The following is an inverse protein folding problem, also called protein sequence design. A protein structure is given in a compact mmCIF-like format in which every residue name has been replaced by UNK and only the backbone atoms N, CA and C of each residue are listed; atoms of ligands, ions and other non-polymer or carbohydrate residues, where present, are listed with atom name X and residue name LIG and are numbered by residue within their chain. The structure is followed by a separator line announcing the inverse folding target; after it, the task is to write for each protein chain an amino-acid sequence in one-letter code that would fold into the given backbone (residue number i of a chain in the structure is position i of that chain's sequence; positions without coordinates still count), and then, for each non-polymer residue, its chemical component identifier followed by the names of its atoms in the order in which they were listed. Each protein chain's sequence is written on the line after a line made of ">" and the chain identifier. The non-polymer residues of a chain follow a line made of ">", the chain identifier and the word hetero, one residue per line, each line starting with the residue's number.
data_IF_622494119723
#
_entry.id   IF_622494119723
#
_cell.length_a   1.000
_cell.length_b   1.000
_cell.length_c   1.000
_cell.angle_alpha   90.00
_cell.angle_beta   90.00
_cell.angle_gamma   90.00
#
_symmetry.space_group_name_H-M   'P 1'
#
loop_
_entity.id
_entity.type
_entity.pdbx_description
1 polymer ?
#
# COMPACT_ATOMS: atom_id res chain seq x y z
N UNK A 1 47.96 59.14 25.15
CA UNK A 1 46.58 59.04 26.39
C UNK A 1 46.83 57.98 26.63
N UNK A 2 47.24 57.29 27.95
CA UNK A 2 47.90 56.15 28.53
C UNK A 2 46.82 56.52 30.00
N UNK A 3 46.07 55.68 30.58
CA UNK A 3 46.64 55.41 32.02
C UNK A 3 46.44 53.56 32.47
N UNK A 4 47.25 53.19 32.62
CA UNK A 4 47.99 53.08 34.40
C UNK A 4 47.17 52.65 35.27
N UNK A 5 47.55 51.14 35.81
CA UNK A 5 47.44 50.69 36.97
C UNK A 5 46.16 50.04 37.84
N UNK A 6 46.53 48.81 38.65
CA UNK A 6 47.71 47.96 38.76
C UNK A 6 46.92 46.84 39.25
N UNK A 7 47.78 45.73 39.76
CA UNK A 7 47.15 44.35 40.46
C UNK A 7 47.06 44.24 41.71
N UNK A 8 45.81 43.57 42.20
CA UNK A 8 45.87 43.33 43.65
C UNK A 8 45.38 41.76 44.13
N UNK A 9 46.53 41.37 44.81
CA UNK A 9 46.34 39.57 45.34
C UNK A 9 44.54 39.78 46.83
N UNK A 10 44.16 38.82 46.33
CA UNK A 10 43.86 38.31 47.71
C UNK A 10 43.09 36.79 47.14
N UNK A 11 42.01 35.63 47.67
CA UNK A 11 43.22 34.95 48.62
C UNK A 11 42.76 33.44 48.14
N UNK A 12 43.29 32.56 48.91
CA UNK A 12 42.79 31.60 49.26
C UNK A 12 41.76 30.39 50.02
N UNK A 13 40.67 30.64 49.85
CA UNK A 13 39.88 29.79 50.85
C UNK A 13 39.50 28.30 50.52
N UNK A 14 40.47 27.23 50.77
CA UNK A 14 39.55 26.12 50.80
C UNK A 14 38.65 25.69 51.96
N UNK A 15 37.78 25.16 50.99
CA UNK A 15 36.19 24.86 51.67
C UNK A 15 36.37 23.09 50.96
N UNK A 16 36.77 22.16 51.86
CA UNK A 16 36.05 21.36 52.23
C UNK A 16 34.50 20.62 52.27
N UNK A 17 34.02 19.95 50.86
CA UNK A 17 32.87 19.54 51.53
C UNK A 17 33.03 18.43 50.71
N UNK A 18 32.84 17.22 51.83
CA UNK A 18 32.63 15.89 52.20
C UNK A 18 31.16 15.99 51.83
N UNK A 19 30.99 15.35 50.25
CA UNK A 19 29.71 15.12 49.53
C UNK A 19 29.54 13.71 49.28
N UNK A 20 28.74 12.76 49.16
CA UNK A 20 28.76 11.62 49.20
C UNK A 20 28.15 11.25 47.71
N UNK A 21 29.06 10.43 46.86
CA UNK A 21 28.70 10.08 45.54
C UNK A 21 27.24 9.78 45.71
N UNK A 22 26.21 9.93 45.59
CA UNK A 22 24.86 9.52 44.89
C UNK A 22 25.27 9.11 43.55
N UNK A 23 25.35 7.82 43.06
CA UNK A 23 25.78 6.99 41.26
C UNK A 23 23.79 7.53 41.34
N UNK A 24 23.83 8.59 40.19
CA UNK A 24 22.54 8.89 39.68
C UNK A 24 22.85 7.62 38.71
N UNK A 25 22.02 6.44 38.93
CA UNK A 25 21.75 5.45 37.78
C UNK A 25 20.79 5.91 36.36
N UNK A 26 21.55 6.94 35.43
CA UNK A 26 20.42 7.10 34.57
C UNK A 26 19.84 5.85 33.84
N UNK A 27 18.71 5.64 34.08
CA UNK A 27 17.48 4.88 33.53
C UNK A 27 17.94 5.07 32.00
N UNK A 28 18.51 3.14 31.70
CA UNK A 28 19.16 3.08 30.33
C UNK A 28 17.78 2.58 29.60
N UNK A 29 16.86 3.54 29.48
CA UNK A 29 15.98 3.44 28.20
C UNK A 29 16.44 3.46 27.00
N UNK A 30 17.52 2.90 26.70
CA UNK A 30 17.36 2.27 25.18
C UNK A 30 16.26 1.86 24.58
N UNK A 31 15.91 2.45 23.64
CA UNK A 31 14.55 1.73 23.28
C UNK A 31 15.37 0.20 22.71
N UNK A 32 14.69 -1.13 22.82
CA UNK A 32 14.85 -2.39 22.42
C UNK A 32 15.35 -2.15 21.01
N UNK A 33 16.37 -2.73 20.51
CA UNK A 33 16.40 -2.46 19.07
C UNK A 33 15.21 -3.71 18.58
N UNK A 34 14.55 -3.98 18.02
CA UNK A 34 13.66 -4.67 17.31
C UNK A 34 13.85 -6.12 17.16
N UNK A 35 13.62 -7.27 17.61
CA UNK A 35 14.47 -8.55 17.44
C UNK A 35 14.87 -8.66 15.74
N UNK A 36 15.46 -8.53 15.16
CA UNK A 36 15.86 -9.12 13.72
C UNK A 36 15.11 -9.55 13.14
N UNK A 37 14.21 -9.04 12.36
CA UNK A 37 13.21 -9.40 11.06
C UNK A 37 13.84 -10.25 10.17
N UNK A 38 12.86 -11.40 10.61
CA UNK A 38 12.85 -12.73 9.49
C UNK A 38 13.41 -12.14 7.84
N UNK A 39 13.79 -12.69 7.78
CA UNK A 39 14.61 -11.93 5.80
C UNK A 39 13.06 -12.23 4.89
N UNK A 40 12.83 -10.98 4.68
CA UNK A 40 12.01 -10.83 3.60
C UNK A 40 12.24 -11.25 2.92
N UNK A 41 11.27 -12.39 1.94
CA UNK A 41 11.77 -12.81 0.57
C UNK A 41 10.76 -12.58 -0.33
N UNK A 42 11.78 -11.98 -2.16
CA UNK A 42 11.13 -11.38 -2.84
C UNK A 42 9.94 -11.76 -3.33
N UNK A 43 8.23 -11.35 -2.97
CA UNK A 43 7.46 -11.89 -3.57
C UNK A 43 7.02 -12.09 -4.92
N UNK A 44 7.12 -13.69 -5.64
CA UNK A 44 6.69 -14.53 -6.62
C UNK A 44 5.45 -12.95 -6.91
N UNK A 45 5.44 -12.44 -8.27
CA UNK A 45 4.52 -11.88 -8.72
C UNK A 45 3.94 -12.24 -10.00
N UNK A 46 2.69 -12.95 -9.93
CA UNK A 46 1.80 -13.37 -11.33
C UNK A 46 1.48 -12.32 -11.91
N UNK A 47 0.55 -11.39 -11.51
CA UNK A 47 0.31 -9.86 -12.36
C UNK A 47 0.80 -8.73 -11.67
N UNK A 48 2.04 -8.79 -12.24
CA UNK A 48 2.84 -7.72 -11.63
C UNK A 48 2.51 -6.20 -11.10
N UNK A 49 1.16 -5.81 -12.24
CA UNK A 49 0.96 -4.79 -11.95
C UNK A 49 -0.40 -4.55 -10.77
N UNK A 50 -1.25 -5.60 -10.46
CA UNK A 50 -2.13 -5.68 -9.99
C UNK A 50 -1.31 -6.45 -8.17
N UNK A 51 -0.28 -7.18 -8.77
CA UNK A 51 0.15 -7.76 -7.18
C UNK A 51 1.07 -6.66 -6.47
N UNK A 52 1.80 -5.58 -6.95
CA UNK A 52 2.72 -4.62 -6.44
C UNK A 52 1.67 -3.61 -6.26
N UNK A 53 0.10 -2.67 -6.92
CA UNK A 53 -0.33 -1.97 -6.66
C UNK A 53 -1.58 -2.48 -5.12
N UNK A 54 -1.72 -3.65 -5.51
CA UNK A 54 -2.77 -4.30 -4.40
C UNK A 54 -2.83 -5.48 -3.89
N UNK A 55 -1.65 -5.65 -3.02
CA UNK A 55 -1.16 -7.04 -3.08
C UNK A 55 -2.26 -7.68 -1.97
N UNK A 56 -2.88 -7.38 -1.23
CA UNK A 56 -3.69 -7.79 -0.08
C UNK A 56 -4.91 -8.46 -1.54
N UNK A 57 -5.25 -8.19 -2.14
CA UNK A 57 -6.50 -8.35 -2.32
C UNK A 57 -5.85 -9.23 -3.64
N UNK A 58 -4.79 -9.60 -4.09
CA UNK A 58 -3.67 -10.64 -5.27
C UNK A 58 -3.74 -11.57 -4.01
N UNK A 59 -3.53 -11.93 -2.85
CA UNK A 59 -3.53 -13.01 -1.87
C UNK A 59 -4.69 -13.68 -1.54
N UNK A 60 -5.59 -12.73 -1.32
CA UNK A 60 -7.38 -13.03 -1.20
C UNK A 60 -7.63 -13.89 -2.41
N UNK A 61 -7.47 -13.65 -3.54
CA UNK A 61 -7.78 -14.25 -4.50
C UNK A 61 -7.23 -15.52 -4.94
N UNK A 62 -5.56 -15.40 -4.65
CA UNK A 62 -4.93 -16.43 -4.60
C UNK A 62 -5.29 -17.84 -4.07
N UNK A 63 -5.42 -17.57 -2.46
CA UNK A 63 -5.73 -18.65 -1.76
C UNK A 63 -6.90 -19.26 -1.56
N UNK A 64 -7.69 -19.86 -2.09
CA UNK A 64 -9.14 -20.29 -2.18
C UNK A 64 -9.25 -20.74 -0.42
N UNK A 65 -8.25 -21.22 0.41
CA UNK A 65 -8.51 -21.30 2.18
C UNK A 65 -9.29 -20.33 2.57
N UNK A 66 -9.41 -19.03 2.54
CA UNK A 66 -9.58 -17.73 2.75
C UNK A 66 -11.41 -17.52 2.30
N UNK A 67 -11.37 -18.31 1.20
CA UNK A 67 -12.72 -17.42 0.95
C UNK A 67 -14.61 -18.11 1.43
N UNK A 68 -14.40 -19.35 1.86
CA UNK A 68 -15.15 -19.36 3.15
C UNK A 68 -15.07 -18.82 4.53
N UNK A 69 -14.46 -18.06 4.58
CA UNK A 69 -14.97 -16.84 5.68
C UNK A 69 -15.36 -15.34 5.15
N UNK A 70 -14.64 -15.08 3.61
CA UNK A 70 -15.00 -13.98 3.17
C UNK A 70 -16.80 -14.27 2.56
N UNK A 71 -16.82 -15.57 2.12
CA UNK A 71 -18.16 -15.83 1.71
C UNK A 71 -19.31 -15.74 2.79
N UNK A 72 -18.99 -15.87 4.16
CA UNK A 72 -19.64 -16.12 5.00
C UNK A 72 -20.04 -14.87 5.42
N UNK A 73 -19.79 -13.75 5.21
CA UNK A 73 -19.99 -12.35 5.39
C UNK A 73 -21.36 -11.70 5.12
N UNK A 74 -22.67 -11.28 5.28
CA UNK A 74 -23.16 -10.84 4.62
C UNK A 74 -22.87 -9.69 4.24
N UNK A 75 -22.05 -8.95 4.69
CA UNK A 75 -21.52 -7.60 4.32
C UNK A 75 -21.26 -7.80 2.89
N UNK A 76 -19.59 -8.42 2.61
CA UNK A 76 -19.07 -8.88 1.79
C UNK A 76 -19.56 -9.35 0.79
N UNK A 77 -20.85 -10.31 0.74
CA UNK A 77 -21.51 -10.93 0.06
C UNK A 77 -22.65 -9.72 -0.77
N UNK A 78 -23.29 -9.08 -0.28
CA UNK A 78 -24.17 -8.03 -0.56
C UNK A 78 -23.09 -7.03 -1.34
N UNK A 79 -22.37 -6.79 -1.00
CA UNK A 79 -21.17 -5.85 -1.47
C UNK A 79 -20.84 -6.61 -2.95
N UNK A 80 -20.40 -7.33 -2.56
CA UNK A 80 -20.16 -8.26 -4.23
C UNK A 80 -21.77 -8.06 -5.20
N UNK A 81 -22.24 -8.56 -4.43
CA UNK A 81 -23.72 -7.91 -5.69
C UNK A 81 -23.80 -7.16 -5.92
N UNK A 82 -23.64 -5.93 -5.26
CA UNK A 82 -23.97 -4.51 -5.48
C UNK A 82 -22.77 -4.23 -6.39
N UNK A 83 -21.94 -4.47 -6.42
CA UNK A 83 -20.89 -3.92 -7.44
C UNK A 83 -20.65 -4.97 -8.81
N UNK A 84 -21.17 -5.42 -8.88
CA UNK A 84 -21.50 -6.51 -9.99
C UNK A 84 -22.91 -6.30 -10.59
N UNK A 85 -23.59 -5.44 -10.31
CA UNK A 85 -24.37 -5.21 -10.44
C UNK A 85 -24.32 -3.77 -10.86
N UNK A 86 -23.86 -2.98 -10.63
CA UNK A 86 -23.24 -1.51 -11.13
C UNK A 86 -22.32 -1.87 -12.28
N UNK A 87 -21.55 -2.69 -12.38
CA UNK A 87 -20.50 -3.19 -13.83
C UNK A 87 -21.62 -3.23 -14.93
N UNK A 88 -22.47 -4.06 -14.66
CA UNK A 88 -23.66 -4.74 -15.77
C UNK A 88 -24.71 -3.59 -16.20
N UNK A 89 -25.08 -2.64 -14.99
CA UNK A 89 -25.43 -1.66 -15.30
C UNK A 89 -25.03 -0.57 -16.29
N UNK A 90 -23.15 -0.95 -15.99
CA UNK A 90 -22.67 0.30 -16.45
C UNK A 90 -22.30 0.13 -18.40
N UNK A 91 -22.47 -1.22 -18.80
CA UNK A 91 -22.30 -1.30 -20.40
C UNK A 91 -23.39 -0.63 -21.02
N UNK A 92 -24.38 -0.11 -20.10
CA UNK A 92 -25.73 0.85 -20.92
C UNK A 92 -26.23 0.32 -22.13
N UNK A 93 -26.22 -1.64 -22.63
CA UNK A 93 -26.89 -1.71 -23.88
C UNK A 93 -26.16 -1.25 -24.90
N UNK A 94 -24.57 -1.33 -24.85
CA UNK A 94 -23.99 -0.65 -26.02
C UNK A 94 -23.55 1.25 -26.24
N UNK A 95 -24.38 1.52 -25.35
CA UNK A 95 -24.57 3.39 -25.57
C UNK A 95 -23.74 3.75 -24.30
N UNK A 96 -22.42 4.52 -24.98
CA UNK A 96 -21.39 5.04 -24.47
C UNK A 96 -21.84 6.22 -23.16
N UNK A 97 -21.59 5.95 -21.88
CA UNK A 97 -22.26 7.07 -20.54
C UNK A 97 -21.20 7.21 -19.44
N UNK A 98 -21.08 8.66 -19.20
CA UNK A 98 -20.08 9.31 -18.41
C UNK A 98 -20.09 8.83 -16.45
N UNK A 99 -21.65 8.40 -16.69
CA UNK A 99 -21.93 8.14 -15.60
C UNK A 99 -21.93 6.93 -14.84
N UNK A 100 -21.09 5.94 -15.66
CA UNK A 100 -20.67 4.42 -15.26
C UNK A 100 -19.82 4.56 -14.54
N UNK A 101 -18.41 4.84 -14.70
CA UNK A 101 -17.07 5.46 -14.37
C UNK A 101 -17.53 5.50 -12.87
N UNK A 102 -18.01 6.99 -12.20
CA UNK A 102 -18.04 7.14 -10.57
C UNK A 102 -18.64 6.14 -10.31
N UNK A 103 -19.34 5.05 -10.54
CA UNK A 103 -20.09 4.34 -9.70
C UNK A 103 -19.40 3.05 -8.92
N UNK A 104 -18.44 2.80 -10.08
CA UNK A 104 -17.49 2.10 -9.15
C UNK A 104 -15.85 2.86 -8.08
N UNK A 105 -16.80 3.92 -8.00
CA UNK A 105 -15.70 4.27 -6.67
C UNK A 105 -16.20 3.75 -5.45
N UNK A 106 -15.58 3.15 -4.64
CA UNK A 106 -15.44 3.08 -3.03
C UNK A 106 -16.29 4.11 -2.39
N UNK A 107 -17.30 3.93 -1.91
CA UNK A 107 -18.07 4.85 -0.81
C UNK A 107 -17.34 4.83 0.43
N UNK A 108 -17.10 6.16 1.33
CA UNK A 108 -16.33 5.95 2.42
C UNK A 108 -17.28 4.61 3.65
N UNK A 109 -18.61 5.28 3.31
CA UNK A 109 -19.27 3.97 4.03
C UNK A 109 -19.35 1.97 3.70
N UNK A 110 -18.84 2.05 2.49
CA UNK A 110 -18.40 0.66 2.24
C UNK A 110 -17.11 0.36 2.27
N UNK A 111 -15.93 1.28 2.47
CA UNK A 111 -14.86 0.97 2.96
C UNK A 111 -14.13 0.33 4.62
N UNK A 112 -15.95 1.14 5.23
CA UNK A 112 -15.70 1.36 6.79
C UNK A 112 -16.09 0.06 7.00
N UNK A 113 -17.62 -0.85 6.31
CA UNK A 113 -18.02 -1.87 6.13
C UNK A 113 -17.74 -2.88 5.89
N UNK A 114 -16.91 -2.78 4.95
CA UNK A 114 -15.60 -4.17 4.86
C UNK A 114 -14.79 -3.78 5.73
N UNK A 115 -14.15 -2.68 6.08
CA UNK A 115 -12.70 -3.00 7.09
C UNK A 115 -13.72 -3.39 8.40
N UNK A 116 -14.76 -3.35 8.91
CA UNK A 116 -15.11 -4.04 10.20
C UNK A 116 -15.57 -5.51 9.56
N UNK A 117 -16.41 -5.75 8.84
CA UNK A 117 -16.24 -7.42 7.92
C UNK A 117 -15.27 -8.11 8.19
N UNK A 118 -14.23 -7.60 7.45
CA UNK A 118 -12.78 -8.52 7.36
C UNK A 118 -12.46 -8.74 9.14
N UNK A 119 -12.23 -7.57 10.22
CA UNK A 119 -12.12 -7.67 11.30
C UNK A 119 -12.79 -8.57 11.89
N UNK A 120 -13.62 -9.02 11.57
CA UNK A 120 -15.10 -9.52 12.26
C UNK A 120 -14.03 -11.12 11.78
N UNK A 121 -14.25 -11.41 11.01
CA UNK A 121 -13.74 -12.90 9.93
C UNK A 121 -12.41 -12.62 10.06
N UNK A 122 -11.48 -11.97 10.44
CA UNK A 122 -10.08 -12.70 11.26
C UNK A 122 -9.97 -12.99 12.51
N UNK A 123 -11.45 -12.59 13.46
CA UNK A 123 -11.28 -12.85 14.68
C UNK A 123 -11.61 -14.71 14.68
N UNK A 124 -12.24 -15.00 13.63
CA UNK A 124 -13.12 -16.12 13.21
C UNK A 124 -12.67 -17.15 12.39
N UNK A 125 -11.52 -16.70 11.35
CA UNK A 125 -11.10 -17.59 10.70
C UNK A 125 -9.76 -18.18 10.58
N UNK A 126 -8.85 -18.94 11.06
CA UNK A 126 -7.55 -19.41 11.35
C UNK A 126 -7.07 -19.37 9.92
N UNK A 127 -8.04 -19.61 8.72
CA UNK A 127 -7.42 -19.45 7.75
C UNK A 127 -6.86 -17.96 7.13
N UNK A 128 -7.63 -17.03 7.37
CA UNK A 128 -7.56 -15.97 7.23
C UNK A 128 -6.53 -14.69 8.06
N UNK A 129 -6.42 -15.31 9.49
CA UNK A 129 -5.23 -15.23 10.43
C UNK A 129 -3.68 -15.86 9.86
N UNK A 130 -4.12 -17.28 9.42
CA UNK A 130 -2.50 -17.42 8.86
C UNK A 130 -2.28 -16.82 7.48
N UNK A 131 -3.11 -16.73 6.60
CA UNK A 131 -2.69 -15.59 5.63
C UNK A 131 -2.01 -14.25 5.67
N UNK A 132 -2.73 -13.66 6.73
CA UNK A 132 -2.26 -12.43 7.61
C UNK A 132 -0.95 -12.11 8.00
N UNK A 133 -0.77 -12.99 8.75
CA UNK A 133 0.29 -12.76 9.79
C UNK A 133 1.35 -13.62 9.11
N UNK A 134 1.00 -14.67 8.12
CA UNK A 134 2.19 -15.24 7.59
C UNK A 134 2.15 -14.83 6.39
N UNK A 135 1.96 -15.07 5.21
CA UNK A 135 2.29 -14.18 3.79
C UNK A 135 2.24 -12.83 3.66
N UNK A 136 0.97 -12.27 4.30
CA UNK A 136 0.87 -10.91 3.72
C UNK A 136 2.10 -10.39 4.51
N UNK A 137 2.17 -10.20 5.84
CA UNK A 137 3.05 -9.69 6.71
C UNK A 137 4.98 -9.79 6.33
N UNK A 138 5.08 -11.24 5.85
CA UNK A 138 6.00 -11.71 5.29
C UNK A 138 6.27 -10.85 4.42
N UNK A 139 5.73 -10.42 3.46
CA UNK A 139 6.33 -9.75 2.26
C UNK A 139 6.60 -8.87 1.90
N UNK A 140 6.49 -7.91 3.55
CA UNK A 140 7.19 -6.04 3.37
C UNK A 140 6.06 -5.35 2.59
N UNK A 141 4.94 -6.01 1.54
CA UNK A 141 4.36 -4.67 1.13
C UNK A 141 3.91 -3.84 2.06
N UNK A 142 3.60 -4.15 3.09
CA UNK A 142 2.86 -3.28 4.21
C UNK A 142 3.57 -3.16 5.64
N UNK A 143 4.69 -2.63 5.23
CA UNK A 143 5.80 -2.66 5.81
C UNK A 143 5.63 -1.51 6.78
N UNK A 144 4.83 -0.50 6.60
CA UNK A 144 4.24 0.66 7.30
C UNK A 144 3.52 -0.09 8.88
N UNK A 145 2.88 -0.99 8.54
CA UNK A 145 1.57 -1.44 9.90
C UNK A 145 2.39 -3.04 9.70
N UNK A 146 4.00 -3.26 9.61
CA UNK A 146 4.08 -4.68 10.24
C UNK A 146 4.06 -4.57 11.75
N UNK A 147 4.25 -3.66 12.24
CA UNK A 147 4.16 -3.56 13.75
C UNK A 147 2.66 -3.98 14.83
N UNK A 148 1.65 -3.70 13.80
CA UNK A 148 0.39 -4.15 13.73
C UNK A 148 -0.34 -5.09 14.29
N UNK A 149 -1.20 -5.34 14.97
CA UNK A 149 -1.88 -6.38 15.08
C UNK A 149 -1.92 -7.19 14.01
N UNK A 150 -2.56 -8.73 13.63
CA UNK A 150 -2.88 -8.79 12.22
C UNK A 150 -4.05 -7.95 11.54
N UNK A 151 -4.95 -8.30 12.69
CA UNK A 151 -6.36 -7.71 12.59
C UNK A 151 -6.27 -6.27 11.85
N UNK A 152 -5.34 -5.23 12.56
CA UNK A 152 -5.32 -3.98 12.73
C UNK A 152 -4.26 -3.92 10.82
N UNK A 153 -3.75 -4.94 10.28
CA UNK A 153 -2.64 -4.87 9.35
C UNK A 153 -3.94 -5.08 8.29
N UNK A 154 -4.56 -5.89 8.02
CA UNK A 154 -5.53 -6.65 7.34
C UNK A 154 -6.68 -5.29 7.36
N UNK A 155 -6.93 -4.78 8.07
CA UNK A 155 -7.85 -3.56 8.06
C UNK A 155 -7.15 -2.35 7.19
N UNK A 156 -5.83 -2.07 8.12
CA UNK A 156 -4.82 -0.42 6.75
C UNK A 156 -4.73 -1.21 5.64
N UNK A 157 -4.44 -2.61 5.15
CA UNK A 157 -3.88 -2.88 4.13
C UNK A 157 -5.22 -2.94 2.92
N UNK A 158 -6.59 -3.43 3.29
CA UNK A 158 -7.60 -3.09 3.06
C UNK A 158 -8.24 -1.27 2.60
N UNK A 159 -8.12 -0.71 3.49
CA UNK A 159 -7.83 0.90 3.50
C UNK A 159 -7.01 1.72 2.31
N UNK A 160 -5.74 1.05 2.31
CA UNK A 160 -5.28 1.20 1.11
C UNK A 160 -5.21 0.85 0.05
N UNK A 161 -5.79 -0.24 0.03
CA UNK A 161 -5.94 -0.66 -1.55
C UNK A 161 -7.24 -0.28 -1.85
N UNK A 162 -8.12 0.35 -1.45
CA UNK A 162 -9.82 0.92 -1.49
C UNK A 162 -9.34 2.30 -2.35
N UNK A 163 -8.31 3.02 -1.38
CA UNK A 163 -7.59 4.08 -1.80
C UNK A 163 -7.63 4.40 -3.35
N UNK A 164 -6.71 3.56 -2.92
CA UNK A 164 -5.59 3.42 -4.55
C UNK A 164 -6.81 2.87 -5.41
N UNK A 165 -7.38 1.68 -5.52
CA UNK A 165 -8.53 2.26 -6.86
C UNK A 165 -9.49 3.25 -7.17
N UNK A 166 -9.47 4.20 -6.12
CA UNK A 166 -10.19 5.19 -5.92
C UNK A 166 -9.20 6.23 -6.86
N UNK A 167 -8.55 6.13 -6.02
CA UNK A 167 -7.17 7.29 -7.12
C UNK A 167 -6.78 6.80 -8.52
N UNK A 168 -6.71 5.35 -8.76
CA UNK A 168 -6.71 5.12 -10.48
C UNK A 168 -8.32 5.54 -11.06
N UNK A 169 -9.39 5.01 -10.44
CA UNK A 169 -10.67 5.93 -11.14
C UNK A 169 -11.04 7.35 -11.28
N UNK A 170 -10.31 7.64 -10.15
CA UNK A 170 -10.06 9.18 -10.39
C UNK A 170 -9.56 9.77 -11.33
N UNK A 171 -8.34 9.33 -11.37
CA UNK A 171 -7.08 10.06 -12.13
C UNK A 171 -7.88 9.13 -13.88
N UNK A 172 -7.54 8.31 -14.06
CA UNK A 172 -7.55 7.45 -15.21
C UNK A 172 -9.46 7.32 -15.94
N UNK A 173 -10.28 7.49 -14.84
CA UNK A 173 -11.74 7.28 -14.82
C UNK A 173 -11.96 8.91 -15.26
N UNK A 174 -11.93 9.37 -14.45
CA UNK A 174 -12.80 10.89 -14.20
C UNK A 174 -11.99 11.87 -14.88
N UNK A 175 -10.43 12.15 -14.84
CA UNK A 175 -9.97 13.06 -15.12
C UNK A 175 -9.06 13.96 -13.85
N UNK A 176 -8.86 13.45 -12.61
CA UNK A 176 -8.13 14.09 -11.95
C UNK A 176 -7.14 14.06 -11.98
N UNK A 177 -6.48 15.24 -11.18
CA UNK A 177 -4.84 15.66 -11.41
C UNK A 177 -4.20 14.59 -10.17
N UNK A 178 -3.19 13.52 -11.15
CA UNK A 178 -2.53 13.13 -10.15
C UNK A 178 -1.88 14.36 -9.37
N UNK A 179 -0.56 13.64 -8.49
CA UNK A 179 0.67 13.78 -7.53
C UNK A 179 1.59 14.66 -8.64
N UNK A 180 1.88 13.97 -9.92
CA UNK A 180 2.63 14.50 -10.27
C UNK A 180 1.92 14.46 -11.95
N UNK A 181 1.15 15.69 -12.31
CA UNK A 181 0.22 15.80 -13.35
C UNK A 181 1.06 15.44 -14.94
N UNK A 182 2.44 16.22 -14.90
CA UNK A 182 3.13 16.15 -16.13
C UNK A 182 3.74 14.53 -16.53
N UNK A 183 3.55 13.46 -15.80
CA UNK A 183 4.12 12.39 -16.03
C UNK A 183 3.16 11.23 -15.82
N UNK A 184 1.79 11.45 -14.88
CA UNK A 184 0.97 10.44 -14.52
C UNK A 184 -0.55 11.19 -14.59
N UNK A 185 -0.85 11.89 -15.40
CA UNK A 185 -1.98 12.10 -16.03
C UNK A 185 -2.11 11.19 -17.19
N UNK A 186 -3.67 11.13 -17.14
CA UNK A 186 -4.14 10.19 -18.12
C UNK A 186 -3.99 10.71 -19.86
N UNK A 187 -3.60 9.27 -20.41
CA UNK A 187 -3.15 9.80 -22.07
C UNK A 187 -3.79 10.36 -22.67
N UNK A 188 -5.54 10.16 -22.42
CA UNK A 188 -6.09 10.37 -23.29
C UNK A 188 -7.47 11.30 -22.64
N UNK A 189 -7.88 12.23 -23.30
CA UNK A 189 -8.94 12.79 -22.76
C UNK A 189 -10.45 11.89 -22.42
N UNK A 190 -10.62 11.73 -21.26
CA UNK A 190 -11.55 11.03 -20.77
C UNK A 190 -12.85 11.18 -20.98
N UNK A 191 -13.11 12.76 -21.60
CA UNK A 191 -14.41 13.49 -21.73
C UNK A 191 -14.80 12.80 -23.43
N UNK A 192 -14.09 12.49 -23.94
CA UNK A 192 -14.10 12.57 -25.11
C UNK A 192 -14.91 10.84 -25.59
N UNK A 193 -14.92 11.22 -26.76
CA UNK A 193 -16.66 10.29 -26.87
C UNK A 193 -15.77 8.94 -27.44
N UNK A 194 -14.42 8.53 -28.23
CA UNK A 194 -13.85 7.03 -27.88
C UNK A 194 -13.57 6.90 -26.51
N UNK A 195 -12.94 7.85 -26.03
CA UNK A 195 -12.60 7.30 -24.94
C UNK A 195 -13.91 6.44 -23.97
N UNK A 196 -15.59 7.10 -24.24
CA UNK A 196 -16.30 6.62 -23.43
C UNK A 196 -17.05 5.59 -24.38
N UNK A 197 -16.66 5.58 -25.50
CA UNK A 197 -17.07 3.91 -26.24
C UNK A 197 -15.73 2.82 -25.54
N UNK A 198 -14.91 3.03 -25.46
CA UNK A 198 -13.85 2.23 -24.78
C UNK A 198 -14.18 1.73 -23.26
N UNK A 199 -15.04 2.75 -22.41
CA UNK A 199 -14.79 2.58 -21.21
C UNK A 199 -16.26 1.59 -21.44
N UNK A 200 -17.34 1.99 -22.12
CA UNK A 200 -18.44 1.26 -22.17
C UNK A 200 -18.22 -0.51 -22.66
N UNK A 201 -17.45 -0.08 -23.50
CA UNK A 201 -16.74 -1.93 -23.96
C UNK A 201 -16.20 -2.59 -23.13
N UNK A 202 -14.92 -1.88 -22.13
CA UNK A 202 -14.60 -2.11 -21.14
C UNK A 202 -15.63 -3.03 -19.80
N UNK A 203 -16.69 -2.41 -19.40
CA UNK A 203 -17.58 -2.34 -18.96
C UNK A 203 -18.43 -3.47 -19.37
N UNK A 204 -18.78 -3.97 -20.60
CA UNK A 204 -19.32 -5.02 -21.24
C UNK A 204 -18.36 -6.36 -21.06
N UNK A 205 -17.28 -6.24 -21.61
CA UNK A 205 -16.22 -7.33 -21.65
C UNK A 205 -16.15 -7.83 -19.45
N UNK A 206 -16.11 -7.02 -18.96
CA UNK A 206 -15.85 -6.98 -17.81
C UNK A 206 -17.27 -8.13 -17.02
N UNK A 207 -18.51 -7.50 -17.39
CA UNK A 207 -20.10 -7.94 -17.12
C UNK A 207 -19.84 -9.33 -17.49
N UNK A 208 -19.40 -9.77 -18.30
CA UNK A 208 -19.38 -11.02 -19.08
C UNK A 208 -18.77 -11.91 -17.67
N UNK A 209 -17.71 -11.60 -17.97
CA UNK A 209 -16.81 -12.58 -16.88
C UNK A 209 -17.09 -12.43 -15.52
N UNK A 210 -18.18 -13.37 -15.06
CA UNK A 210 -18.67 -13.59 -13.39
C UNK A 210 -17.85 -14.55 -13.02
N UNK A 211 -16.92 -15.10 -13.62
CA UNK A 211 -16.40 -16.01 -12.69
C UNK A 211 -14.73 -15.09 -11.86
N UNK A 212 -14.89 -14.38 -12.34
CA UNK A 212 -14.16 -13.05 -12.25
C UNK A 212 -14.13 -11.57 -11.09
N UNK A 213 -15.88 -12.45 -10.50
CA UNK A 213 -16.27 -11.46 -9.88
C UNK A 213 -17.15 -11.83 -8.40
N UNK A 214 -16.19 -13.02 -7.99
CA UNK A 214 -17.32 -13.82 -6.70
C UNK A 214 -16.56 -13.12 -5.24
N UNK A 215 -15.48 -12.10 -5.66
CA UNK A 215 -15.38 -11.28 -4.17
C UNK A 215 -15.42 -9.86 -4.45
N UNK A 216 -15.96 -9.27 -3.11
CA UNK A 216 -16.63 -7.71 -3.14
C UNK A 216 -15.47 -6.14 -3.94
N UNK A 217 -14.24 -6.77 -3.89
CA UNK A 217 -13.88 -5.58 -4.28
C UNK A 217 -13.34 -6.17 -5.81
N UNK A 218 -13.47 -7.31 -6.58
CA UNK A 218 -12.96 -7.47 -7.95
C UNK A 218 -13.77 -6.64 -9.13
N UNK A 219 -15.31 -6.30 -8.93
CA UNK A 219 -15.70 -5.19 -10.16
C UNK A 219 -14.64 -4.40 -10.05
N UNK A 220 -14.56 -3.35 -9.03
CA UNK A 220 -14.04 -1.70 -8.79
C UNK A 220 -12.52 -2.27 -9.04
N UNK A 221 -11.99 -2.96 -8.58
CA UNK A 221 -10.28 -3.28 -8.62
C UNK A 221 -10.34 -3.95 -10.80
N UNK A 222 -10.86 -4.79 -11.24
CA UNK A 222 -10.74 -4.87 -12.21
C UNK A 222 -10.71 -3.45 -13.37
N UNK A 223 -11.85 -2.82 -12.97
CA UNK A 223 -12.28 -1.69 -13.81
C UNK A 223 -10.80 -0.54 -13.30
N UNK A 224 -10.40 -0.63 -12.24
CA UNK A 224 -9.35 0.16 -11.84
C UNK A 224 -7.90 -0.65 -12.61
N UNK A 225 -7.89 -1.61 -12.81
CA UNK A 225 -6.90 -2.18 -13.98
C UNK A 225 -7.00 -2.25 -15.24
N UNK A 226 -8.13 -2.22 -16.09
CA UNK A 226 -8.73 -1.77 -17.02
C UNK A 226 -8.11 -0.65 -17.36
N UNK A 227 -8.90 0.36 -16.72
CA UNK A 227 -8.58 2.21 -16.57
C UNK A 227 -6.76 2.28 -16.65
N UNK A 228 -6.04 1.62 -16.17
CA UNK A 228 -4.51 1.75 -16.00
C UNK A 228 -4.22 1.16 -17.22
N UNK A 229 -4.53 -0.26 -17.54
CA UNK A 229 -4.40 -0.51 -19.20
C UNK A 229 -4.38 0.26 -20.55
N UNK A 230 -5.94 0.59 -20.82
CA UNK A 230 -6.03 1.21 -21.36
C UNK A 230 -5.52 2.90 -21.41
N UNK A 231 -4.78 3.25 -20.37
CA UNK A 231 -3.77 4.79 -19.99
C UNK A 231 -2.82 4.23 -20.32
N UNK A 232 -2.61 2.65 -20.84
CA UNK A 232 -0.49 2.30 -20.79
C UNK A 232 0.21 2.85 -19.51
N UNK A 233 -0.50 1.89 -18.54
CA UNK A 233 -0.29 2.29 -16.93
C UNK A 233 0.54 0.94 -16.35
N UNK A 234 1.47 0.38 -16.63
CA UNK A 234 1.76 -0.97 -16.57
C UNK A 234 3.24 -1.06 -15.67
N UNK A 235 3.73 0.89 -15.26
CA UNK A 235 5.18 1.17 -14.96
C UNK A 235 5.37 0.10 -13.43
N UNK A 236 4.24 -0.38 -13.02
CA UNK A 236 4.19 -1.19 -11.65
C UNK A 236 4.97 -2.52 -12.14
N UNK A 237 4.64 -3.18 -13.31
CA UNK A 237 5.11 -4.30 -13.35
C UNK A 237 6.21 -4.55 -14.37
N UNK A 238 6.25 -3.07 -15.71
CA UNK A 238 7.37 -3.13 -16.69
C UNK A 238 8.46 -4.26 -16.68
N UNK A 239 8.97 -3.47 -15.69
CA UNK A 239 10.45 -4.41 -15.22
C UNK A 239 10.70 -5.80 -14.26
N UNK A 240 9.37 -6.49 -14.20
CA UNK A 240 9.58 -7.53 -12.99
C UNK A 240 9.93 -8.62 -14.28
N UNK A 241 10.76 -9.77 -13.69
CA UNK A 241 11.28 -9.92 -12.37
C UNK A 241 12.48 -9.27 -12.32
N UNK A 242 12.06 -8.11 -11.09
CA UNK A 242 13.57 -7.59 -10.36
C UNK A 242 14.75 -8.10 -10.23
N UNK A 243 14.49 -8.71 -9.38
CA UNK A 243 15.39 -9.96 -8.73
C UNK A 243 16.10 -10.59 -9.39
N UNK A 244 15.80 -11.14 -10.74
CA UNK A 244 16.78 -11.97 -12.24
C UNK A 244 16.94 -11.00 -12.76
N UNK A 245 16.38 -9.84 -13.17
CA UNK A 245 16.72 -8.48 -14.26
C UNK A 245 17.67 -7.64 -13.96
N UNK A 246 16.81 -6.33 -14.21
CA UNK A 246 17.18 -4.70 -13.67
C UNK A 246 18.22 -5.57 -12.38
N UNK A 247 17.69 -5.81 -11.59
CA UNK A 247 18.40 -5.66 -10.29
C UNK A 247 19.25 -6.54 -9.73
N UNK A 248 19.30 -7.96 -10.63
CA UNK A 248 20.50 -9.13 -10.28
C UNK A 248 21.64 -8.72 -9.68
N UNK A 249 22.56 -7.59 -10.77
CA UNK A 249 23.75 -6.96 -10.14
C UNK A 249 23.39 -6.41 -8.79
N UNK A 250 22.84 -5.76 -8.20
CA UNK A 250 22.55 -4.66 -7.32
C UNK A 250 22.68 -5.89 -5.72
N UNK A 251 21.53 -6.69 -6.12
CA UNK A 251 21.48 -7.85 -5.49
C UNK A 251 22.37 -8.96 -4.87
N UNK A 252 23.23 -9.33 -6.05
CA UNK A 252 24.69 -9.96 -6.14
C UNK A 252 25.76 -9.37 -4.57
N UNK A 253 25.51 -7.62 -4.91
CA UNK A 253 26.64 -7.29 -4.30
C UNK A 253 25.86 -6.43 -3.47
N UNK A 254 25.01 -6.27 -2.57
CA UNK A 254 24.10 -6.20 -1.58
C UNK A 254 24.23 -6.50 -0.71
N UNK A 255 24.29 -8.24 -0.82
CA UNK A 255 25.09 -9.26 0.35
C UNK A 255 26.60 -9.21 1.20
N UNK A 256 27.20 -8.89 -0.05
CA UNK A 256 29.05 -8.18 0.73
C UNK A 256 28.95 -7.07 0.82
N UNK A 257 28.09 -6.25 0.98
CA UNK A 257 27.80 -4.43 2.07
C UNK A 257 28.09 -4.93 3.47
N UNK A 258 29.18 -4.53 4.14
CA UNK A 258 29.50 -3.64 5.47
C UNK A 258 28.46 -3.05 5.67
N UNK A 259 27.28 -3.37 6.25
CA UNK A 259 26.30 -2.38 7.08
C UNK A 259 26.35 -1.67 7.86
N UNK A 260 27.42 -1.83 8.71
CA UNK A 260 28.14 -1.22 10.13
C UNK A 260 28.74 0.15 9.52
N UNK A 261 29.51 0.23 8.44
CA UNK A 261 30.26 0.80 7.59
C UNK A 261 29.41 1.96 6.88
N UNK A 262 28.03 2.04 6.73
CA UNK A 262 27.06 3.01 6.31
C UNK A 262 25.98 3.70 7.17
N UNK A 263 26.13 4.04 8.20
CA UNK A 263 24.67 4.50 9.03
C UNK A 263 23.57 5.16 8.56
N UNK A 264 23.84 5.70 7.57
CA UNK A 264 22.54 6.65 6.84
C UNK A 264 22.38 5.72 5.34
N UNK A 265 21.27 5.96 4.95
CA UNK A 265 20.63 4.92 4.09
C UNK A 265 20.73 6.31 3.08
N UNK A 266 20.84 6.41 1.46
CA UNK A 266 20.28 7.44 0.75
C UNK A 266 19.55 6.71 -0.75
N UNK A 267 18.29 7.37 -1.13
CA UNK A 267 17.79 7.08 -1.84
C UNK A 267 17.87 8.14 -3.65
N UNK A 268 19.13 7.16 -3.92
CA UNK A 268 19.15 8.20 -4.97
C UNK A 268 18.38 7.81 -6.47
N UNK A 269 17.52 9.00 -7.07
CA UNK A 269 16.82 9.27 -8.19
C UNK A 269 17.45 9.82 -9.53
N UNK A 270 18.30 9.24 -10.04
CA UNK A 270 19.10 10.48 -11.28
C UNK A 270 17.54 10.85 -11.91
N UNK A 271 17.53 12.06 -11.97
CA UNK A 271 16.45 12.54 -12.62
C UNK A 271 17.02 12.35 -14.23
N UNK A 272 15.89 12.58 -14.77
CA UNK A 272 15.81 12.91 -16.47
C UNK A 272 15.87 13.96 -16.92
#
# INVERSE_FOLDING_TARGET
>A
MKPHFTPRLAAAIALLVTGSIATWAAPTNAPAVPAPLAPVKPVHLWAPVQDKNFYLLSLLEKTPSVLPALESDETLHKLTATYSAKLVKGFNEGEPSAEAIPTMLWTQPDIDAVAQALRTQYGKSKALQELVDGPLRQSAMYERYRADSGAELLVKAWRDAAAGINHVIQVYGLGGAPHYPKIDSAFYDVKSPPYLETTNIMFGVLSEDKAAQQLFFQPSLRTALALMAANRRDEAGRFEPLESGENAAALKQVSKIDWNKYPYALILAPGH
#
